data_IF_522501721497
#
_entry.id   IF_522501721497
#
_cell.length_a   1.000
_cell.length_b   1.000
_cell.length_c   1.000
_cell.angle_alpha   90.00
_cell.angle_beta   90.00
_cell.angle_gamma   90.00
#
_symmetry.space_group_name_H-M   'P 1'
#
loop_
_entity.id
_entity.type
_entity.pdbx_description
1 polymer ?
#
# COMPACT_ATOMS: atom_id res chain seq x y z
N UNK A 1 0.74 16.92 -9.37
CA UNK A 1 0.42 15.34 -9.44
C UNK A 1 -1.08 15.50 -10.23
N UNK A 2 -0.77 14.09 -11.26
CA UNK A 2 -2.55 13.85 -11.63
C UNK A 2 -2.90 12.66 -11.10
N UNK A 3 -4.19 12.70 -11.08
CA UNK A 3 -5.10 11.08 -11.02
C UNK A 3 -4.91 10.79 -12.68
N UNK A 4 -4.42 9.85 -12.76
CA UNK A 4 -3.99 8.53 -13.57
C UNK A 4 -5.63 7.68 -14.12
N UNK A 5 -6.56 7.35 -13.02
CA UNK A 5 -7.54 6.50 -13.11
C UNK A 5 -8.79 6.69 -12.32
N UNK A 6 -10.16 5.96 -12.73
CA UNK A 6 -11.35 5.88 -11.80
C UNK A 6 -11.75 7.50 -12.23
N UNK A 7 -12.80 7.68 -10.52
CA UNK A 7 -14.00 8.87 -11.16
C UNK A 7 -12.86 10.14 -11.27
N UNK A 8 -12.18 10.52 -10.66
CA UNK A 8 -11.12 12.00 -10.98
C UNK A 8 -9.96 11.37 -11.87
N UNK A 9 -10.16 10.83 -12.81
CA UNK A 9 -9.15 10.87 -14.08
C UNK A 9 -8.81 11.61 -14.64
N UNK A 10 -7.46 12.57 -14.35
CA UNK A 10 -6.96 13.41 -15.30
C UNK A 10 -7.33 14.74 -14.53
N UNK A 11 -8.06 14.98 -13.43
CA UNK A 11 -7.98 15.81 -12.68
C UNK A 11 -6.12 15.83 -11.99
N UNK A 12 -5.96 16.94 -11.91
CA UNK A 12 -4.74 17.95 -11.80
C UNK A 12 -4.91 18.34 -10.12
N UNK A 13 -3.64 18.39 -9.08
CA UNK A 13 -4.01 18.31 -7.80
C UNK A 13 -2.61 19.15 -7.49
N UNK A 14 -2.58 20.60 -7.59
CA UNK A 14 -1.46 21.46 -6.99
C UNK A 14 -0.79 21.49 -5.71
N UNK A 15 -0.05 20.82 -5.26
CA UNK A 15 0.87 20.83 -4.01
C UNK A 15 1.44 22.15 -3.34
N UNK A 16 1.11 22.86 -2.47
CA UNK A 16 1.99 24.18 -1.63
C UNK A 16 3.47 23.75 -2.13
N UNK A 17 4.32 24.52 -2.68
CA UNK A 17 5.62 24.61 -2.54
C UNK A 17 6.52 24.40 -1.02
N UNK A 18 5.75 25.10 -0.17
CA UNK A 18 6.59 24.86 0.81
C UNK A 18 6.05 23.67 1.80
N UNK A 19 5.87 22.07 1.09
CA UNK A 19 5.59 21.01 2.01
C UNK A 19 7.19 20.46 1.59
N UNK A 20 7.45 19.60 2.61
CA UNK A 20 8.92 18.81 2.01
C UNK A 20 8.62 17.46 1.97
N UNK A 21 7.52 17.64 0.48
CA UNK A 21 7.59 16.74 -0.47
C UNK A 21 8.38 16.30 -2.23
N UNK A 22 8.46 14.79 -2.43
CA UNK A 22 9.26 14.93 -3.35
C UNK A 22 8.00 13.51 -4.29
N UNK A 23 7.67 14.52 -5.73
CA UNK A 23 6.44 13.57 -6.27
C UNK A 23 7.02 12.65 -6.79
N UNK A 24 6.18 11.56 -6.41
CA UNK A 24 6.50 10.23 -7.73
C UNK A 24 5.86 10.43 -8.96
N UNK A 25 6.76 10.41 -9.67
CA UNK A 25 6.55 10.24 -10.99
C UNK A 25 4.99 9.93 -11.71
N UNK A 26 4.06 10.24 -12.30
CA UNK A 26 3.52 10.05 -13.24
C UNK A 26 3.54 8.06 -14.27
N UNK A 27 4.18 8.02 -14.33
CA UNK A 27 5.22 6.81 -14.77
C UNK A 27 5.09 5.81 -13.61
N UNK A 28 6.24 6.13 -12.65
CA UNK A 28 6.06 5.12 -11.65
C UNK A 28 4.63 4.51 -11.27
N UNK A 29 3.67 5.54 -10.94
CA UNK A 29 2.40 5.32 -10.41
C UNK A 29 1.44 4.63 -11.60
N UNK A 30 1.58 5.14 -12.75
CA UNK A 30 0.69 4.11 -13.53
C UNK A 30 1.22 2.72 -13.50
N UNK A 31 2.93 2.31 -13.61
CA UNK A 31 3.04 1.26 -13.89
C UNK A 31 2.85 0.19 -12.05
N UNK A 32 3.12 1.33 -11.26
CA UNK A 32 2.42 0.04 -9.94
C UNK A 32 1.12 -0.61 -9.83
N UNK A 33 0.32 0.53 -10.52
CA UNK A 33 -0.77 0.74 -10.58
C UNK A 33 -1.36 -1.08 -11.46
N UNK A 34 -0.45 -0.71 -12.38
CA UNK A 34 -1.13 -1.89 -13.81
C UNK A 34 -0.50 -2.71 -12.99
N UNK A 35 0.64 -3.55 -12.36
CA UNK A 35 1.04 -4.52 -11.51
C UNK A 35 -0.28 -4.61 -10.42
N UNK A 36 -1.11 -3.95 -9.77
CA UNK A 36 -1.82 -3.71 -8.62
C UNK A 36 -3.20 -4.51 -9.42
N UNK A 37 -3.71 -3.70 -10.58
CA UNK A 37 -4.77 -3.99 -11.26
C UNK A 37 -4.81 -5.59 -11.42
N UNK A 38 -3.31 -6.89 -11.56
CA UNK A 38 -3.80 -7.63 -12.27
C UNK A 38 -3.89 -8.71 -10.72
N UNK A 39 -3.93 -8.00 -9.36
CA UNK A 39 -4.24 -8.81 -8.46
C UNK A 39 -5.45 -8.56 -7.56
N UNK A 40 -5.93 -7.57 -7.43
CA UNK A 40 -7.12 -6.92 -6.82
C UNK A 40 -7.87 -5.80 -7.32
N UNK A 41 -9.44 -6.26 -6.65
CA UNK A 41 -10.20 -5.20 -7.80
C UNK A 41 -10.28 -3.91 -6.30
N UNK A 42 -10.14 -2.87 -7.13
CA UNK A 42 -10.03 -1.70 -6.15
C UNK A 42 -10.91 -0.91 -5.76
N UNK A 43 -12.67 -1.53 -6.14
CA UNK A 43 -13.55 -1.51 -5.20
C UNK A 43 -13.80 -2.35 -4.20
N UNK A 44 -12.91 -2.98 -3.85
CA UNK A 44 -13.28 -3.91 -2.40
C UNK A 44 -11.64 -3.85 -1.27
N UNK A 45 -11.29 -3.33 -1.60
CA UNK A 45 -9.69 -3.32 -1.16
C UNK A 45 -9.63 -2.20 0.03
N UNK A 46 -9.26 -2.37 1.37
CA UNK A 46 -8.74 -1.45 2.35
C UNK A 46 -7.47 -1.36 2.18
N UNK A 47 -6.82 0.02 2.04
CA UNK A 47 -5.42 0.19 2.10
C UNK A 47 -5.19 1.48 3.37
N UNK A 48 -3.73 1.09 3.12
CA UNK A 48 -3.00 1.90 3.75
C UNK A 48 -1.61 3.11 3.07
N UNK A 49 -1.93 4.35 3.19
CA UNK A 49 -0.92 4.79 2.55
C UNK A 49 0.32 5.35 3.71
N UNK A 50 1.39 4.64 3.67
CA UNK A 50 2.62 5.16 4.51
C UNK A 50 2.88 6.41 4.28
N UNK A 51 3.43 7.00 5.18
CA UNK A 51 4.56 8.50 4.29
C UNK A 51 3.64 9.27 3.38
N UNK A 52 2.34 9.33 3.85
CA UNK A 52 1.61 9.94 2.52
C UNK A 52 2.06 11.17 1.87
N UNK A 53 2.71 11.78 2.21
CA UNK A 53 3.51 13.42 1.55
C UNK A 53 1.80 14.10 1.12
N UNK A 54 2.01 14.38 -0.22
CA UNK A 54 0.85 14.91 -0.59
C UNK A 54 -0.44 14.38 -1.07
N UNK A 55 -0.36 12.76 -0.90
CA UNK A 55 -1.67 12.16 -0.85
C UNK A 55 -1.70 11.56 -2.32
N UNK A 56 -0.68 11.78 -2.79
CA UNK A 56 -0.36 10.89 -4.41
C UNK A 56 -0.88 9.54 -4.88
N UNK A 57 -0.82 8.62 -4.03
CA UNK A 57 -1.05 7.37 -3.55
C UNK A 57 -2.33 7.43 -3.01
N UNK A 58 -3.09 7.92 -2.10
CA UNK A 58 -4.02 8.43 -1.49
C UNK A 58 -5.63 8.50 -2.50
N UNK A 59 -4.82 9.44 -3.09
CA UNK A 59 -6.07 10.25 -4.17
C UNK A 59 -6.23 9.10 -5.48
N UNK A 60 -5.17 8.55 -5.95
CA UNK A 60 -5.10 7.69 -6.87
C UNK A 60 -5.75 6.00 -6.37
N UNK A 61 -5.87 5.76 -5.22
CA UNK A 61 -6.75 4.58 -4.85
C UNK A 61 -8.17 5.01 -4.61
N UNK A 62 -8.47 6.42 -3.63
CA UNK A 62 -9.35 6.84 -3.77
C UNK A 62 -10.54 6.89 -5.21
N UNK A 63 -9.92 7.52 -6.02
CA UNK A 63 -10.02 7.58 -7.42
C UNK A 63 -10.46 6.27 -7.57
N UNK A 64 -9.92 5.31 -7.82
CA UNK A 64 -9.68 3.92 -8.26
C UNK A 64 -11.42 3.35 -7.46
N UNK A 65 -11.58 3.53 -6.79
CA UNK A 65 -12.79 3.08 -5.92
C UNK A 65 -12.91 3.04 -4.30
N UNK A 66 -11.76 2.41 -4.36
CA UNK A 66 -11.21 2.13 -2.69
C UNK A 66 -12.06 1.78 -1.71
N UNK A 67 -12.29 0.91 -1.06
CA UNK A 67 -13.40 0.69 0.02
C UNK A 67 -13.22 1.45 1.03
N UNK A 68 -11.87 1.83 1.65
CA UNK A 68 -10.83 2.84 2.41
C UNK A 68 -9.73 3.15 2.13
N UNK A 69 -8.95 4.45 2.37
CA UNK A 69 -7.73 4.47 2.62
C UNK A 69 -7.51 5.19 3.61
N UNK A 70 -6.60 4.63 4.66
CA UNK A 70 -5.90 5.22 5.88
C UNK A 70 -4.56 6.08 5.08
N UNK A 71 -4.37 7.61 5.48
CA UNK A 71 -3.51 7.98 4.60
C UNK A 71 -2.41 8.49 6.20
N UNK A 72 -1.33 7.98 6.44
CA UNK A 72 -0.44 8.26 7.66
C UNK A 72 0.63 9.02 7.14
N UNK A 73 0.94 10.39 7.62
CA UNK A 73 2.00 11.35 7.46
C UNK A 73 2.44 12.16 8.98
N UNK A 74 3.87 12.14 9.25
CA UNK A 74 4.11 12.80 10.39
C UNK A 74 4.03 14.23 10.35
N UNK A 75 3.71 14.83 8.93
CA UNK A 75 3.99 16.45 8.69
C UNK A 75 2.82 16.84 8.96
N UNK A 76 2.15 17.93 10.27
CA UNK A 76 0.91 18.14 9.62
C UNK A 76 0.15 18.99 8.67
N UNK A 77 1.18 19.50 7.86
CA UNK A 77 0.71 20.16 6.69
C UNK A 77 0.70 19.67 5.58
N UNK A 78 1.06 18.33 5.45
CA UNK A 78 0.62 16.97 4.38
C UNK A 78 -0.58 16.84 4.67
N UNK A 79 -1.11 16.09 5.82
CA UNK A 79 -2.06 15.46 6.63
C UNK A 79 -3.34 16.82 6.38
N UNK A 80 -3.13 17.94 6.50
CA UNK A 80 -4.08 19.41 6.40
C UNK A 80 -4.30 18.77 4.82
N UNK A 81 -3.13 18.93 3.90
CA UNK A 81 -3.33 19.00 2.78
C UNK A 81 -4.32 17.86 2.56
N UNK A 82 -3.60 16.90 2.64
CA UNK A 82 -4.83 15.27 2.30
C UNK A 82 -6.31 15.64 2.78
N UNK A 83 -6.47 15.85 3.48
CA UNK A 83 -8.12 16.27 4.23
C UNK A 83 -8.69 17.26 2.91
N UNK A 84 -7.85 18.44 2.80
CA UNK A 84 -8.46 19.15 2.50
C UNK A 84 -8.94 18.94 0.93
N UNK A 85 -7.73 18.36 0.17
CA UNK A 85 -8.03 17.50 -0.88
C UNK A 85 -8.95 16.49 -0.80
N UNK A 86 -8.77 15.55 -0.10
CA UNK A 86 -9.73 14.63 -0.80
C UNK A 86 -11.58 15.06 -0.46
N UNK A 87 -11.62 16.14 0.94
CA UNK A 87 -13.19 16.53 0.98
C UNK A 87 -13.52 17.33 -0.41
N UNK A 88 -12.53 17.96 -1.04
CA UNK A 88 -12.88 18.86 -2.32
C UNK A 88 -13.30 17.95 -3.55
N UNK A 89 -12.86 16.61 -3.45
CA UNK A 89 -12.60 15.48 -4.67
C UNK A 89 -13.81 14.86 -4.16
N UNK A 90 -14.51 14.62 -2.71
CA UNK A 90 -15.70 14.14 -2.66
C UNK A 90 -15.55 12.94 -2.24
N UNK A 91 -13.90 12.49 -1.36
CA UNK A 91 -13.68 10.75 -0.79
C UNK A 91 -13.66 11.27 0.21
N UNK A 92 -15.02 10.81 0.71
CA UNK A 92 -15.12 10.32 2.44
C UNK A 92 -14.68 9.32 2.83
N UNK A 93 -14.49 8.12 1.72
CA UNK A 93 -13.28 6.83 2.07
C UNK A 93 -11.71 7.05 2.67
N UNK A 94 -11.96 8.38 2.83
CA UNK A 94 -10.37 8.64 3.35
C UNK A 94 -10.16 9.62 4.59
N UNK A 95 -9.59 8.49 5.03
CA UNK A 95 -9.21 8.88 6.66
C UNK A 95 -7.54 9.12 6.50
N UNK A 96 -7.26 10.10 7.45
CA UNK A 96 -5.97 10.98 7.16
C UNK A 96 -5.75 10.76 9.18
N UNK A 97 -4.29 10.78 9.30
CA UNK A 97 -3.97 10.02 10.64
C UNK A 97 -2.55 11.22 10.64
N UNK A 98 -2.24 12.17 11.86
CA UNK A 98 -1.12 12.40 11.52
C UNK A 98 -0.08 11.94 12.81
N UNK A 99 0.32 10.68 12.29
CA UNK A 99 1.33 9.97 13.08
C UNK A 99 2.57 10.29 12.53
N UNK A 100 3.77 9.41 13.44
CA UNK A 100 4.83 8.48 12.96
C UNK A 100 4.51 7.16 12.54
N UNK A 101 5.01 7.03 11.39
CA UNK A 101 4.80 5.54 10.38
C UNK A 101 5.23 4.02 11.25
N UNK A 102 6.39 4.64 11.80
CA UNK A 102 6.89 3.34 12.92
C UNK A 102 5.90 3.43 14.05
N UNK A 103 5.49 4.51 14.93
CA UNK A 103 4.23 4.26 15.94
C UNK A 103 2.86 3.91 15.27
N UNK A 104 2.61 4.42 14.04
CA UNK A 104 1.29 3.82 14.03
C UNK A 104 1.27 2.51 13.70
N UNK A 105 2.53 1.80 12.59
CA UNK A 105 2.54 0.38 12.38
C UNK A 105 2.64 -0.55 13.32
N UNK A 106 3.17 0.25 14.82
CA UNK A 106 3.27 -1.10 15.75
C UNK A 106 1.78 -0.58 16.73
N UNK A 107 1.08 -0.26 16.94
CA UNK A 107 -0.23 0.09 17.32
C UNK A 107 -1.36 -0.02 16.82
N UNK A 108 -1.09 0.05 15.46
CA UNK A 108 -2.81 -0.48 14.55
C UNK A 108 -3.10 -1.77 14.72
N UNK A 109 -4.38 -1.98 14.28
CA UNK A 109 -5.03 -3.52 14.84
C UNK A 109 -6.36 -3.12 13.07
N UNK A 110 -6.00 -2.14 12.61
CA UNK A 110 -6.87 -2.69 11.50
C UNK A 110 -5.67 -3.76 10.47
N UNK A 111 -6.56 -4.25 9.41
CA UNK A 111 -6.00 -5.44 8.33
C UNK A 111 -6.19 -4.15 7.31
N UNK A 112 -5.18 -4.36 6.51
CA UNK A 112 -5.88 -4.02 5.14
C UNK A 112 -5.06 -5.07 4.03
N UNK A 113 -5.87 -5.07 3.02
CA UNK A 113 -5.64 -5.44 1.71
C UNK A 113 -4.46 -5.08 1.11
N UNK A 114 -3.95 -3.72 0.83
CA UNK A 114 -2.67 -3.25 0.01
C UNK A 114 -1.70 -2.17 1.39
N UNK A 115 -0.72 -2.43 1.52
CA UNK A 115 0.01 -1.29 2.10
C UNK A 115 0.89 -0.67 1.45
N UNK A 116 1.01 0.75 1.46
CA UNK A 116 2.31 1.30 0.60
C UNK A 116 2.41 2.14 1.69
N UNK A 117 4.28 2.09 1.33
CA UNK A 117 5.13 3.08 2.26
C UNK A 117 6.21 3.63 1.30
N UNK A 118 6.27 4.58 1.27
CA UNK A 118 7.40 5.90 0.40
C UNK A 118 8.02 6.59 1.22
N UNK A 119 8.95 5.57 2.69
CA UNK A 119 10.11 6.30 3.68
C UNK A 119 10.69 7.38 2.54
N UNK A 120 11.09 8.83 3.45
CA UNK A 120 12.29 9.32 2.58
C UNK A 120 13.86 8.52 2.34
N UNK A 121 14.18 8.75 1.89
CA UNK A 121 15.52 7.90 1.03
C UNK A 121 16.60 8.30 2.17
N UNK A 122 16.44 8.84 2.85
CA UNK A 122 17.55 9.08 4.21
C UNK A 122 17.20 8.41 5.28
N UNK A 123 15.69 7.78 5.63
CA UNK A 123 15.16 7.10 6.10
C UNK A 123 16.21 6.01 6.69
N UNK A 124 17.25 5.68 7.77
CA UNK A 124 17.42 4.42 8.42
C UNK A 124 16.50 3.62 8.81
N UNK A 125 16.63 2.01 8.59
CA UNK A 125 15.76 1.39 9.41
C UNK A 125 14.48 0.93 8.69
N UNK A 126 14.33 1.11 7.46
CA UNK A 126 13.20 1.22 6.96
C UNK A 126 12.90 -0.39 6.86
N UNK A 127 13.56 -1.54 7.30
CA UNK A 127 13.02 -2.76 7.83
C UNK A 127 12.20 -2.82 8.93
N UNK A 128 12.28 -2.00 9.61
CA UNK A 128 11.40 -1.88 10.86
C UNK A 128 10.01 -1.58 10.43
N UNK A 129 9.80 -1.46 9.33
CA UNK A 129 8.22 -0.93 8.79
C UNK A 129 8.25 -2.52 8.35
N UNK A 130 8.86 -2.80 7.84
CA UNK A 130 7.99 -4.19 6.90
C UNK A 130 8.18 -5.67 8.07
N UNK A 131 9.25 -5.58 9.28
CA UNK A 131 8.96 -6.27 10.21
C UNK A 131 7.39 -5.50 11.44
N UNK A 132 7.59 -4.43 11.68
CA UNK A 132 5.86 -4.34 12.47
C UNK A 132 4.61 -4.66 11.43
N UNK A 133 4.96 -4.19 10.24
CA UNK A 133 3.64 -5.07 9.11
C UNK A 133 3.11 -5.99 9.34
N UNK A 134 4.20 -7.29 9.47
CA UNK A 134 3.85 -8.53 9.46
C UNK A 134 4.26 -8.86 11.00
N UNK A 135 4.46 -8.65 12.14
CA UNK A 135 5.05 -8.44 13.40
C UNK A 135 3.41 -8.75 14.24
N UNK A 136 2.76 -7.58 13.35
CA UNK A 136 1.81 -7.00 14.14
C UNK A 136 0.31 -7.12 13.01
N UNK A 137 0.69 -8.42 12.09
CA UNK A 137 -0.83 -8.88 11.63
C UNK A 137 -1.33 -7.80 10.56
N UNK A 138 -0.61 -6.91 10.12
CA UNK A 138 -1.55 -5.73 9.36
C UNK A 138 -2.02 -5.54 7.74
N UNK A 139 -1.49 -6.72 7.94
CA UNK A 139 -1.88 -7.36 5.93
C UNK A 139 -3.03 -8.68 6.67
N UNK A 140 -3.91 -8.29 5.82
CA UNK A 140 -4.88 -9.49 5.45
C UNK A 140 -4.19 -10.78 4.96
N UNK A 141 -4.97 -12.13 5.06
CA UNK A 141 -4.78 -13.14 3.69
C UNK A 141 -4.22 -12.48 2.61
N UNK A 142 -3.32 -13.04 1.94
CA UNK A 142 -2.89 -12.47 0.30
C UNK A 142 -2.73 -10.53 0.47
N UNK A 143 -2.92 -10.34 1.22
CA UNK A 143 -2.28 -8.82 1.29
C UNK A 143 -1.12 -8.53 0.97
N UNK A 144 -0.58 -7.09 0.29
CA UNK A 144 0.50 -6.65 -0.54
C UNK A 144 0.83 -5.67 0.30
N UNK A 145 2.59 -5.81 1.13
CA UNK A 145 2.83 -4.13 1.39
C UNK A 145 4.26 -4.16 -0.23
N UNK A 146 3.76 -2.66 -0.82
CA UNK A 146 4.13 -2.10 -1.41
C UNK A 146 5.97 -1.54 -0.84
N UNK A 147 6.57 -1.64 -1.26
CA UNK A 147 7.94 -0.58 -0.30
C UNK A 147 8.66 0.17 -1.85
N UNK A 148 8.43 1.78 -1.78
CA UNK A 148 9.25 1.94 -2.53
C UNK A 148 10.75 2.58 -1.34
N UNK A 149 11.44 2.40 -2.15
CA UNK A 149 13.02 2.44 -1.86
C UNK A 149 14.18 3.06 -2.75
N UNK A 150 14.81 3.20 -2.38
CA UNK A 150 15.70 3.07 -2.81
C UNK A 150 17.41 2.45 -3.39
N UNK A 151 18.07 2.22 -4.19
CA UNK A 151 18.53 0.88 -4.69
C UNK A 151 19.74 0.73 -4.00
N UNK A 152 19.91 1.40 -2.45
CA UNK A 152 20.68 1.06 -1.63
C UNK A 152 20.19 -0.41 -0.54
N UNK A 153 18.82 -0.82 -0.58
CA UNK A 153 18.04 -1.09 0.14
C UNK A 153 17.79 -2.54 -0.88
N UNK A 154 17.87 -3.78 -0.66
CA UNK A 154 18.04 -5.08 -0.99
C UNK A 154 16.72 -6.10 -0.06
N UNK A 155 15.55 -6.41 -0.56
CA UNK A 155 14.78 -7.45 0.31
C UNK A 155 14.51 -8.48 -0.42
N UNK A 156 15.14 -8.77 -0.83
CA UNK A 156 14.91 -10.01 -1.69
C UNK A 156 15.07 -11.40 -1.00
N UNK A 157 15.89 -11.50 0.01
CA UNK A 157 16.11 -11.79 1.07
C UNK A 157 14.92 -12.60 2.36
N UNK A 158 14.16 -11.23 2.33
CA UNK A 158 12.77 -11.50 3.00
C UNK A 158 11.67 -12.73 3.29
N UNK A 159 11.57 -13.45 4.23
CA UNK A 159 10.30 -14.82 3.73
C UNK A 159 9.06 -14.35 3.22
N UNK A 160 8.71 -12.92 3.19
CA UNK A 160 7.42 -12.93 2.46
C UNK A 160 7.91 -11.86 1.28
N UNK A 161 9.31 -11.97 0.55
CA UNK A 161 9.40 -11.26 -0.65
C UNK A 161 8.70 -12.01 -1.83
N UNK A 162 7.50 -10.93 -2.83
CA UNK A 162 7.44 -11.79 -3.80
C UNK A 162 7.78 -11.17 -5.31
N UNK A 163 8.45 -10.03 -5.71
CA UNK A 163 8.90 -9.49 -6.64
C UNK A 163 9.38 -8.08 -6.26
N UNK A 164 10.84 -7.70 -7.37
CA UNK A 164 10.76 -6.32 -7.59
C UNK A 164 11.08 -6.15 -8.79
N UNK A 165 11.06 -4.46 -8.95
CA UNK A 165 10.28 -3.45 -9.97
C UNK A 165 11.08 -2.55 -9.73
N UNK A 166 11.71 -2.42 -10.85
CA UNK A 166 12.58 -1.25 -11.21
C UNK A 166 11.99 0.00 -11.79
N UNK A 167 11.34 0.95 -11.51
CA UNK A 167 11.23 2.24 -12.92
C UNK A 167 12.21 3.36 -12.80
N UNK A 168 13.18 3.73 -13.50
CA UNK A 168 14.27 4.60 -13.56
C UNK A 168 14.80 4.56 -12.21
N UNK A 169 14.75 5.18 -11.39
CA UNK A 169 15.40 5.58 -10.28
C UNK A 169 14.57 5.06 -9.02
N UNK A 170 13.18 4.93 -9.29
CA UNK A 170 12.54 4.11 -8.38
C UNK A 170 12.58 2.81 -8.13
N UNK A 171 12.57 2.25 -7.23
CA UNK A 171 12.65 0.65 -6.86
C UNK A 171 11.48 0.43 -6.06
N UNK A 172 10.27 -0.74 -6.14
CA UNK A 172 8.99 -1.55 -5.66
C UNK A 172 9.78 -2.72 -5.47
N UNK A 173 9.53 -3.05 -3.82
CA UNK A 173 9.54 -4.63 -3.30
C UNK A 173 8.09 -4.50 -3.29
N UNK A 174 8.09 -5.50 -3.37
CA UNK A 174 6.49 -6.44 -3.09
C UNK A 174 6.93 -7.37 -1.81
N UNK A 175 5.76 -7.36 -0.63
CA UNK A 175 6.15 -8.73 -0.12
C UNK A 175 4.49 -8.86 0.07
N UNK A 176 4.13 -10.41 0.25
CA UNK A 176 2.86 -10.82 0.57
C UNK A 176 2.98 -12.00 1.52
N UNK A 177 1.72 -11.61 2.69
CA UNK A 177 0.93 -12.52 3.47
C UNK A 177 0.44 -13.35 2.71
N UNK A 178 1.54 -14.43 2.51
CA UNK A 178 0.93 -15.79 1.79
C UNK A 178 0.07 -16.99 2.90
N UNK A 179 -1.04 -16.99 2.47
CA UNK A 179 -1.66 -17.65 3.58
C UNK A 179 -1.16 -19.42 2.97
N UNK A 180 -0.59 -20.11 3.86
CA UNK A 180 -0.45 -21.54 3.45
C UNK A 180 -1.26 -22.39 3.33
N UNK A 181 -1.47 -22.23 1.92
CA UNK A 181 -2.92 -23.69 1.55
C UNK A 181 -2.65 -24.96 2.00
N UNK A 182 -1.18 -25.54 2.93
CA UNK A 182 -1.17 -26.30 3.67
C UNK A 182 -2.84 -27.79 4.51
N UNK A 183 -4.20 -27.21 4.01
CA UNK A 183 -4.97 -27.78 4.49
C UNK A 183 -6.31 -27.83 4.02
N UNK A 184 -5.85 -28.70 2.64
CA UNK A 184 -6.63 -29.47 1.61
C UNK A 184 -6.04 -30.34 0.82
N UNK A 185 -5.79 -31.70 1.74
CA UNK A 185 -5.36 -32.63 1.22
C UNK A 185 -5.09 -33.52 1.85
N UNK A 186 -6.80 -33.59 2.59
CA UNK A 186 -6.52 -35.32 3.40
C UNK A 186 -8.28 -35.31 3.56
N UNK A 187 -9.10 -35.57 2.26
CA UNK A 187 -10.10 -36.25 2.63
C UNK A 187 -10.42 -36.57 1.34
N UNK A 188 -9.59 -37.60 0.85
CA UNK A 188 -10.23 -38.48 -0.03
C UNK A 188 -9.72 -39.65 0.00
N UNK A 189 -11.13 -40.86 0.01
CA UNK A 189 -10.61 -41.96 -0.23
C UNK A 189 -10.86 -43.33 1.09
N UNK A 190 -11.74 -43.67 1.77
CA UNK A 190 -12.67 -44.70 2.07
C UNK A 190 -13.95 -44.74 1.45
N UNK A 191 -14.17 -45.56 0.53
CA UNK A 191 -15.34 -45.91 0.44
C UNK A 191 -15.06 -47.36 -0.22
N UNK A 192 -14.75 -48.25 0.53
CA UNK A 192 -15.47 -49.48 0.62
C UNK A 192 -15.93 -50.35 -0.77
N UNK A 193 -14.67 -51.28 -0.85
CA UNK A 193 -15.53 -52.78 -1.39
C UNK A 193 -16.34 -53.54 -0.46
N UNK A 194 -17.54 -53.30 -0.40
CA UNK A 194 -17.95 -54.68 -0.19
C UNK A 194 -19.42 -55.03 -0.99
N UNK A 195 -19.90 -56.07 -1.87
CA UNK A 195 -19.64 -57.46 -1.69
C UNK A 195 -21.01 -57.71 -1.68
N UNK A 196 -20.97 -58.61 -2.86
CA UNK A 196 -21.64 -59.85 -3.47
C UNK A 196 -22.86 -59.13 -4.14
#
# INVERSE_FOLDING_TARGET
MRIISGKNRGRQITAPSSLPVRPTTDMSKESLFNILNNYFYFDRVVVLDLFAGTGNLTYEFASRGALSVTSVDNHQGCADFIRRTAGKLGYSQVSVIKADAFVFTKHCKQQFDIIFADPPYELADIEKIIDNVFEHNLLKPDGWLVMEHSKAHDFSQHPQFYQHRKYGKVNFTFLVNMTDNSDSSEEEEEDQEDGR
#
